data_IF_518132135088
#
_entry.id   IF_518132135088
#
_cell.length_a   1.000
_cell.length_b   1.000
_cell.length_c   1.000
_cell.angle_alpha   90.00
_cell.angle_beta   90.00
_cell.angle_gamma   90.00
#
_symmetry.space_group_name_H-M   'P 1'
#
loop_
_entity.id
_entity.type
_entity.pdbx_description
1 polymer ?
#
# COMPACT_ATOMS: atom_id res chain seq x y z
N UNK A 1 1.20 3.28 18.32
CA UNK A 1 2.29 2.28 17.99
C UNK A 1 2.68 2.43 16.36
N UNK A 2 3.76 1.86 16.31
CA UNK A 2 4.11 2.10 14.81
C UNK A 2 3.43 1.11 14.47
N UNK A 3 2.51 1.43 12.68
CA UNK A 3 1.77 -0.04 11.77
C UNK A 3 2.53 -1.05 11.64
N UNK A 4 1.73 -2.04 12.23
CA UNK A 4 2.56 -3.78 11.83
C UNK A 4 2.70 -3.94 10.40
N UNK A 5 3.00 -3.33 9.52
CA UNK A 5 3.71 -3.45 8.11
C UNK A 5 4.94 -2.62 7.69
N UNK A 6 5.25 -3.52 6.77
CA UNK A 6 6.45 -3.01 5.95
C UNK A 6 6.44 -3.11 4.52
N UNK A 7 6.62 -1.37 4.28
CA UNK A 7 6.79 -1.29 2.46
C UNK A 7 7.93 -1.19 2.23
N UNK A 8 8.18 -1.87 1.28
CA UNK A 8 9.22 -2.35 0.09
C UNK A 8 8.80 -2.32 -1.53
N UNK A 9 9.74 -1.08 -1.76
CA UNK A 9 10.77 0.02 -1.37
C UNK A 9 9.90 0.98 -0.31
N UNK A 10 10.59 2.15 0.73
CA UNK A 10 8.98 3.01 0.92
C UNK A 10 9.40 3.85 0.86
N UNK A 11 9.83 4.38 -0.73
CA UNK A 11 9.40 5.59 -1.94
C UNK A 11 9.97 5.01 -2.83
N UNK A 12 9.28 5.62 -4.16
CA UNK A 12 9.15 5.19 -5.25
C UNK A 12 9.54 6.73 -6.05
N UNK A 13 10.22 6.96 -6.67
CA UNK A 13 10.09 8.08 -7.90
C UNK A 13 10.30 7.28 -9.16
N UNK A 14 9.14 7.94 -9.83
CA UNK A 14 9.32 6.77 -11.50
C UNK A 14 8.73 8.47 -12.59
N UNK A 15 8.62 8.02 -13.85
CA UNK A 15 8.45 8.84 -14.71
C UNK A 15 6.78 8.51 -15.03
N UNK A 16 6.47 9.26 -15.74
CA UNK A 16 5.15 9.59 -16.01
C UNK A 16 5.18 8.39 -17.33
N UNK A 17 4.13 7.56 -16.56
CA UNK A 17 3.74 6.33 -17.77
C UNK A 17 3.99 5.29 -17.39
N UNK A 18 5.07 4.84 -17.11
CA UNK A 18 5.91 4.16 -16.08
C UNK A 18 5.11 3.27 -15.24
N UNK A 19 5.85 2.01 -15.19
CA UNK A 19 5.45 0.54 -14.19
C UNK A 19 5.71 0.87 -13.52
N UNK A 20 5.11 0.59 -12.31
CA UNK A 20 5.63 0.71 -10.66
C UNK A 20 5.27 -0.38 -9.88
N UNK A 21 6.04 -1.12 -9.01
CA UNK A 21 5.46 -2.12 -7.94
C UNK A 21 5.72 -1.93 -6.53
N UNK A 22 5.30 -2.20 -5.71
CA UNK A 22 5.63 -1.92 -3.92
C UNK A 22 4.75 -2.98 -3.15
N UNK A 23 5.90 -3.71 -2.59
CA UNK A 23 5.02 -5.21 -1.65
C UNK A 23 5.28 -3.99 -0.32
N UNK A 24 3.66 -4.36 0.19
CA UNK A 24 3.00 -4.43 1.94
C UNK A 24 3.46 -5.57 2.42
N UNK A 25 4.14 -5.96 3.54
CA UNK A 25 4.27 -7.28 4.53
C UNK A 25 3.50 -6.75 5.81
N UNK A 26 2.60 -7.69 6.42
CA UNK A 26 2.20 -7.63 7.47
C UNK A 26 3.03 -8.56 8.56
N UNK A 27 3.56 -7.57 9.70
CA UNK A 27 4.33 -8.32 10.54
C UNK A 27 3.96 -9.18 11.39
N UNK A 28 2.18 -8.86 11.86
CA UNK A 28 1.39 -9.83 12.53
C UNK A 28 0.51 -10.65 12.17
N UNK A 29 -0.07 -10.92 12.42
CA UNK A 29 -1.52 -11.69 12.61
C UNK A 29 -2.46 -10.98 12.21
N UNK A 30 -4.05 -11.08 11.21
CA UNK A 30 -4.11 -9.76 10.69
C UNK A 30 -5.60 -10.63 10.35
N UNK A 31 -6.69 -9.63 10.04
CA UNK A 31 -8.23 -10.26 9.64
C UNK A 31 -8.50 -9.33 8.49
N UNK A 32 -6.95 -8.38 7.86
CA UNK A 32 -7.33 -8.28 6.59
C UNK A 32 -6.50 -6.92 6.06
N UNK A 33 -5.68 -6.69 4.47
CA UNK A 33 -4.73 -6.03 4.64
C UNK A 33 -5.02 -5.85 3.07
N UNK A 34 -4.50 -4.45 2.42
CA UNK A 34 -4.99 -4.38 0.97
C UNK A 34 -4.03 -2.89 0.46
N UNK A 35 -4.12 -2.78 -0.22
CA UNK A 35 -3.63 -1.02 -0.97
C UNK A 35 -5.18 -0.36 -1.40
N UNK A 36 -4.87 1.25 -0.72
CA UNK A 36 -5.68 2.10 -1.40
C UNK A 36 -4.64 2.85 -2.09
N UNK A 37 -6.06 2.90 -3.21
CA UNK A 37 -5.01 4.18 -4.18
C UNK A 37 -6.07 4.68 -5.33
N UNK A 38 -5.91 5.56 -6.16
CA UNK A 38 -6.88 6.09 -7.06
C UNK A 38 -6.54 5.68 -8.03
N UNK A 39 -5.79 4.85 -8.04
CA UNK A 39 -4.82 3.58 -9.82
C UNK A 39 -4.49 2.72 -9.08
N UNK A 40 -5.34 1.19 -9.37
CA UNK A 40 -4.69 0.10 -9.38
C UNK A 40 -4.28 -0.29 -7.37
N UNK A 41 -5.93 -0.04 -6.85
CA UNK A 41 -5.99 -0.22 -5.61
C UNK A 41 -6.08 -1.93 -5.76
N UNK A 42 -5.62 -2.42 -4.20
CA UNK A 42 -5.83 -3.84 -4.13
C UNK A 42 -6.66 -3.92 -3.35
N UNK A 43 -8.24 -5.42 -3.17
CA UNK A 43 -8.81 -5.46 -2.52
C UNK A 43 -8.13 -6.25 -0.50
N UNK A 44 -9.28 -5.92 -0.10
CA UNK A 44 -8.71 -6.65 1.00
C UNK A 44 -8.21 -7.71 1.07
N UNK A 45 -7.10 -8.69 1.60
CA UNK A 45 -6.44 -9.87 1.35
C UNK A 45 -6.25 -10.66 3.03
N UNK A 46 -6.26 -11.84 3.29
CA UNK A 46 -5.24 -12.25 4.69
C UNK A 46 -4.24 -12.48 4.32
N UNK A 47 -3.73 -12.73 2.48
CA UNK A 47 -2.20 -12.83 2.63
C UNK A 47 -1.33 -11.86 3.36
N UNK A 48 -0.24 -12.55 3.85
CA UNK A 48 0.60 -11.40 4.73
C UNK A 48 1.71 -10.54 4.01
N UNK A 49 1.20 -10.78 2.37
CA UNK A 49 1.81 -9.66 1.50
C UNK A 49 1.35 -9.87 0.26
N UNK A 50 1.44 -8.06 0.09
CA UNK A 50 0.15 -7.48 -0.92
C UNK A 50 0.69 -6.63 -1.79
N UNK A 51 1.02 -6.89 -3.25
CA UNK A 51 1.62 -6.10 -4.17
C UNK A 51 0.92 -4.89 -4.67
N UNK A 52 1.25 -3.45 -4.35
CA UNK A 52 0.72 -2.93 -5.39
C UNK A 52 1.24 -2.60 -6.62
N UNK A 53 0.50 -2.78 -7.59
CA UNK A 53 1.04 -3.09 -9.22
C UNK A 53 0.65 -1.75 -10.22
N UNK A 54 0.93 -1.17 -10.64
CA UNK A 54 0.54 -0.35 -11.75
C UNK A 54 1.41 -0.14 -12.80
N UNK A 55 0.96 -0.59 -13.94
CA UNK A 55 1.47 -1.11 -15.17
C UNK A 55 1.72 0.50 -15.99
N UNK A 56 1.29 1.42 -15.93
CA UNK A 56 1.11 2.50 -16.77
C UNK A 56 0.86 3.77 -15.65
N UNK A 57 1.60 4.09 -14.92
CA UNK A 57 1.22 5.29 -13.78
C UNK A 57 1.04 6.41 -14.69
N UNK A 58 -0.34 7.33 -14.09
CA UNK A 58 -0.57 8.14 -14.31
C UNK A 58 -1.40 9.61 -13.84
N UNK A 59 -2.02 8.89 -12.83
CA UNK A 59 -2.15 10.29 -11.46
C UNK A 59 -1.01 10.60 -10.89
N UNK A 60 -0.91 12.09 -11.50
CA UNK A 60 0.14 12.90 -10.86
C UNK A 60 0.37 13.31 -9.21
N UNK A 61 -0.80 13.18 -8.27
CA UNK A 61 -1.01 12.96 -7.17
C UNK A 61 -1.38 12.27 -6.42
N UNK A 62 -1.35 10.78 -6.89
CA UNK A 62 -1.69 9.78 -6.08
C UNK A 62 -0.98 9.10 -4.81
N UNK A 63 -1.43 8.87 -3.91
CA UNK A 63 -1.29 8.61 -2.34
C UNK A 63 -1.99 7.45 -2.10
N UNK A 64 -0.76 6.45 -2.62
CA UNK A 64 -1.81 5.00 -2.27
C UNK A 64 -1.00 4.72 -0.96
N UNK A 65 -1.52 4.19 0.12
CA UNK A 65 -1.37 3.71 1.03
C UNK A 65 -1.52 2.69 1.44
N UNK A 66 -1.17 1.49 2.40
CA UNK A 66 -1.33 0.02 2.87
C UNK A 66 -1.54 0.17 4.04
N UNK A 67 -3.05 -0.46 4.07
CA UNK A 67 -3.59 -0.69 5.62
C UNK A 67 -3.96 -2.05 5.95
N UNK A 68 -3.76 -2.05 7.26
CA UNK A 68 -4.12 -3.42 7.89
C UNK A 68 -4.97 -3.10 8.99
N UNK A 69 -6.21 -4.55 9.20
CA UNK A 69 -6.74 -4.64 10.37
C UNK A 69 -6.00 -5.97 10.85
N UNK A 70 -5.14 -5.47 12.04
CA UNK A 70 -4.52 -6.41 12.66
C UNK A 70 -5.34 -6.44 14.16
N UNK A 71 -5.90 -5.62 14.77
CA UNK A 71 -6.35 -5.60 16.14
C UNK A 71 -8.46 -4.91 15.88
N UNK A 72 -9.35 -5.78 16.05
CA UNK A 72 -10.55 -5.67 16.05
C UNK A 72 -11.31 -4.73 17.42
N UNK A 73 -10.78 -4.35 18.15
CA UNK A 73 -11.11 -3.05 18.85
C UNK A 73 -10.85 -1.90 17.93
N UNK A 74 -10.15 -1.61 17.08
CA UNK A 74 -9.79 -0.22 16.66
C UNK A 74 -10.12 -0.26 15.64
N UNK A 75 -11.71 1.15 16.04
CA UNK A 75 -12.55 1.47 14.80
C UNK A 75 -11.70 1.84 13.75
N UNK A 76 -10.75 1.96 12.93
CA UNK A 76 -10.36 2.70 11.90
C UNK A 76 -9.17 1.89 11.71
N UNK A 77 -8.67 0.95 10.76
CA UNK A 77 -7.44 0.46 9.85
C UNK A 77 -6.07 0.85 10.08
N UNK A 78 -5.21 0.32 10.59
CA UNK A 78 -3.64 1.00 10.82
C UNK A 78 -3.56 1.25 9.22
N UNK A 79 -2.98 2.44 8.86
CA UNK A 79 -2.09 2.66 7.44
C UNK A 79 -1.19 3.10 7.46
N UNK A 80 -0.13 3.08 6.57
CA UNK A 80 0.55 3.43 6.38
C UNK A 80 1.64 3.99 5.04
N UNK A 81 1.62 5.41 4.79
CA UNK A 81 1.08 6.21 3.29
C UNK A 81 2.59 5.67 2.57
N UNK A 82 2.65 5.17 1.26
CA UNK A 82 3.72 5.20 0.40
C UNK A 82 4.05 6.57 -0.81
N UNK A 83 5.36 7.37 -0.38
CA UNK A 83 5.25 8.78 -0.80
C UNK A 83 5.90 7.90 -2.37
N UNK A 84 5.41 8.75 -3.59
CA UNK A 84 5.32 8.41 -4.75
C UNK A 84 5.63 10.14 -5.25
N UNK A 85 6.74 9.85 -6.07
CA UNK A 85 7.10 11.29 -6.87
C UNK A 85 7.07 10.78 -8.27
N UNK A 86 6.29 11.47 -9.24
CA UNK A 86 6.21 11.46 -10.81
C UNK A 86 6.86 12.32 -10.86
N UNK A 87 7.46 12.01 -12.68
CA UNK A 87 8.55 13.18 -13.06
C UNK A 87 8.25 13.19 -14.47
#
# INVERSE_FOLDING_TARGET
>A
GQCPVKISPRRVVVEYGSSVAVTCTATVPHYGMGWEASEGAVDKTRDSVVTWNVSDLREWDIKPFCFINYNITHDTPCQEELPVTIY
#
